data_IF_179216245064
#
_entry.id   IF_179216245064
#
_cell.length_a   1.000
_cell.length_b   1.000
_cell.length_c   1.000
_cell.angle_alpha   90.00
_cell.angle_beta   90.00
_cell.angle_gamma   90.00
#
_symmetry.space_group_name_H-M   'P 1'
#
loop_
_entity.id
_entity.type
_entity.pdbx_description
1 polymer ?
#
# COMPACT_ATOMS: atom_id res chain seq x y z
N UNK A 1 -2.88 14.51 -47.91
CA UNK A 1 -4.15 14.96 -47.04
C UNK A 1 -3.94 16.33 -46.38
N UNK A 2 -4.90 16.72 -46.89
CA UNK A 2 -5.05 18.20 -47.08
C UNK A 2 -4.96 19.09 -45.39
N UNK A 3 -4.55 19.57 -45.32
CA UNK A 3 -4.55 20.22 -44.23
C UNK A 3 -5.52 20.91 -43.53
N UNK A 4 -6.46 21.35 -43.66
CA UNK A 4 -7.44 21.30 -43.00
C UNK A 4 -8.35 19.84 -42.17
N UNK A 5 -7.87 19.12 -42.75
CA UNK A 5 -8.24 17.81 -41.99
C UNK A 5 -7.29 17.29 -40.69
N UNK A 6 -5.98 17.50 -41.05
CA UNK A 6 -4.88 17.57 -40.03
C UNK A 6 -5.38 18.72 -38.36
N UNK A 7 -6.02 19.51 -39.59
CA UNK A 7 -6.39 20.47 -38.39
C UNK A 7 -7.97 20.24 -37.32
N UNK A 8 -8.69 19.31 -38.12
CA UNK A 8 -9.81 18.99 -37.70
C UNK A 8 -9.56 17.58 -36.86
N UNK A 9 -8.73 17.42 -37.04
CA UNK A 9 -8.26 15.67 -35.97
C UNK A 9 -7.55 16.33 -34.87
N UNK A 10 -6.95 17.23 -34.90
CA UNK A 10 -6.17 17.76 -33.59
C UNK A 10 -7.26 18.48 -32.49
N UNK A 11 -8.25 19.10 -33.57
CA UNK A 11 -9.49 19.71 -32.48
C UNK A 11 -10.62 18.43 -31.56
N UNK A 12 -10.63 17.94 -32.56
CA UNK A 12 -11.55 16.47 -32.15
C UNK A 12 -10.73 16.01 -30.89
N UNK A 13 -9.14 15.58 -30.91
CA UNK A 13 -8.51 15.12 -30.02
C UNK A 13 -8.91 16.08 -28.94
N UNK A 14 -8.61 17.37 -28.63
CA UNK A 14 -8.84 17.87 -27.49
C UNK A 14 -10.10 17.73 -26.84
N UNK A 15 -11.49 17.80 -27.65
CA UNK A 15 -12.68 17.53 -26.61
C UNK A 15 -12.75 16.36 -26.12
N UNK A 16 -11.93 15.21 -26.39
CA UNK A 16 -11.85 13.98 -25.99
C UNK A 16 -11.65 14.01 -23.99
N UNK A 17 -10.99 15.31 -23.92
CA UNK A 17 -9.68 15.64 -22.92
C UNK A 17 -10.77 14.99 -21.68
N UNK A 18 -10.83 13.98 -20.82
CA UNK A 18 -11.84 13.60 -19.52
C UNK A 18 -11.58 14.29 -18.51
N UNK A 19 -12.54 14.24 -17.91
CA UNK A 19 -12.30 15.19 -16.53
C UNK A 19 -11.69 14.41 -15.50
N UNK A 20 -10.77 14.94 -15.03
CA UNK A 20 -9.82 13.94 -14.17
C UNK A 20 -10.50 13.90 -12.72
N UNK A 21 -10.83 13.24 -12.27
CA UNK A 21 -11.59 12.73 -11.21
C UNK A 21 -10.04 13.12 -10.44
N UNK A 22 -9.96 14.37 -9.23
CA UNK A 22 -8.79 14.04 -7.94
C UNK A 22 -9.69 13.16 -6.92
N UNK A 23 -9.68 12.60 -6.46
CA UNK A 23 -9.86 12.14 -5.04
C UNK A 23 -9.13 12.60 -3.79
N UNK A 24 -10.21 13.21 -2.85
CA UNK A 24 -9.53 14.12 -2.01
C UNK A 24 -9.23 13.09 -1.06
N UNK A 25 -7.66 12.96 -0.62
CA UNK A 25 -6.85 12.45 0.12
C UNK A 25 -6.47 12.80 1.65
N UNK A 26 -6.99 13.76 1.84
CA UNK A 26 -6.95 14.79 3.20
C UNK A 26 -7.10 13.68 4.64
N UNK A 27 -7.82 12.54 4.00
CA UNK A 27 -8.03 11.28 5.47
C UNK A 27 -6.24 10.96 5.81
N UNK A 28 -5.35 11.06 5.16
CA UNK A 28 -4.13 10.85 4.86
C UNK A 28 -3.00 11.53 5.07
N UNK A 29 -3.65 13.02 5.76
CA UNK A 29 -3.14 13.76 6.22
C UNK A 29 -2.80 13.47 7.70
N UNK A 30 -1.45 13.44 8.44
CA UNK A 30 -1.53 13.16 9.69
C UNK A 30 -1.89 11.69 10.01
N UNK A 31 -1.34 10.83 8.88
CA UNK A 31 -1.56 9.37 9.76
C UNK A 31 0.35 9.52 10.05
N UNK A 32 0.39 7.93 10.76
CA UNK A 32 1.63 7.42 11.10
C UNK A 32 2.42 7.47 9.68
N UNK A 33 2.36 6.91 8.99
CA UNK A 33 2.94 7.03 7.72
C UNK A 33 3.33 8.70 6.63
N UNK A 34 2.45 9.00 7.04
CA UNK A 34 2.68 11.05 6.52
C UNK A 34 4.45 11.54 7.40
N UNK A 35 4.54 10.96 8.57
CA UNK A 35 5.31 11.14 9.75
C UNK A 35 7.02 10.31 9.13
N UNK A 36 6.84 9.75 8.57
CA UNK A 36 7.80 8.63 7.70
C UNK A 36 8.98 8.86 7.55
N UNK A 37 10.34 8.86 7.43
CA UNK A 37 11.86 9.49 7.54
C UNK A 37 12.63 8.41 7.27
N UNK A 38 13.73 8.55 6.27
CA UNK A 38 14.57 8.04 5.61
C UNK A 38 14.17 6.50 5.53
N UNK A 39 14.27 5.43 6.05
CA UNK A 39 14.36 3.95 6.38
C UNK A 39 13.04 3.74 6.37
N UNK A 40 11.99 4.50 7.55
CA UNK A 40 11.08 3.86 8.05
C UNK A 40 10.07 3.08 6.89
N UNK A 41 9.79 3.76 6.27
CA UNK A 41 9.01 3.05 5.16
C UNK A 41 9.08 1.43 4.72
N UNK A 42 10.92 1.58 4.26
CA UNK A 42 11.57 0.05 4.17
C UNK A 42 11.46 -0.71 5.11
N UNK A 43 11.74 -0.57 6.13
CA UNK A 43 11.58 -1.07 7.24
C UNK A 43 10.33 -2.10 7.71
N UNK A 44 8.94 -0.64 7.88
CA UNK A 44 7.78 -1.45 7.96
C UNK A 44 7.48 -2.38 6.70
N UNK A 45 7.69 -2.06 5.10
CA UNK A 45 7.67 -3.04 4.11
C UNK A 45 8.78 -4.20 4.51
N UNK A 46 9.44 -4.20 4.74
CA UNK A 46 10.20 -5.76 5.21
C UNK A 46 9.91 -6.85 6.12
N UNK A 47 9.19 -6.02 7.59
CA UNK A 47 8.18 -6.26 8.84
C UNK A 47 7.07 -6.92 8.04
N UNK A 48 6.65 -6.41 6.97
CA UNK A 48 4.93 -6.67 6.51
C UNK A 48 5.23 -8.03 5.37
N UNK A 49 6.40 -7.69 4.86
CA UNK A 49 6.53 -9.15 3.83
C UNK A 49 7.66 -10.37 4.94
N UNK A 50 8.24 -9.71 5.83
CA UNK A 50 8.67 -11.22 6.74
C UNK A 50 7.30 -11.72 7.50
N UNK A 51 6.50 -10.77 7.88
CA UNK A 51 5.25 -11.36 8.69
C UNK A 51 4.39 -12.70 7.79
N UNK A 52 4.20 -12.08 6.52
CA UNK A 52 3.74 -12.81 5.70
C UNK A 52 4.12 -13.94 5.28
N UNK A 53 5.34 -14.49 5.19
CA UNK A 53 6.18 -15.19 4.76
C UNK A 53 6.42 -16.21 5.60
N UNK A 54 7.24 -15.80 6.77
CA UNK A 54 7.53 -16.89 8.13
C UNK A 54 6.63 -16.80 9.45
N UNK A 55 5.95 -15.46 9.72
CA UNK A 55 5.10 -15.36 10.81
C UNK A 55 4.04 -16.65 10.62
N UNK A 56 3.82 -17.29 12.01
CA UNK A 56 2.21 -18.31 12.17
C UNK A 56 1.43 -17.16 12.60
N UNK A 57 0.26 -17.54 12.09
CA UNK A 57 -1.23 -16.62 12.76
C UNK A 57 -0.71 -15.99 13.94
N UNK A 58 -1.42 -15.23 13.95
CA UNK A 58 -1.44 -14.26 15.68
C UNK A 58 -0.18 -14.10 16.26
N UNK A 59 1.05 -14.54 15.29
CA UNK A 59 2.21 -14.01 15.83
C UNK A 59 3.54 -12.74 14.96
N UNK A 60 3.44 -11.64 16.57
CA UNK A 60 3.54 -10.40 15.85
C UNK A 60 5.19 -10.74 15.50
N UNK A 61 5.19 -9.72 14.27
CA UNK A 61 6.29 -8.97 13.70
C UNK A 61 6.64 -7.83 13.99
N UNK A 62 7.34 -7.24 14.74
CA UNK A 62 7.94 -5.91 15.70
C UNK A 62 9.41 -5.38 14.13
N UNK A 63 9.43 -3.90 14.27
CA UNK A 63 10.31 -3.32 13.82
C UNK A 63 10.24 -1.70 14.35
N UNK A 64 11.66 -1.30 14.74
CA UNK A 64 11.65 -0.12 14.70
C UNK A 64 13.24 0.77 14.07
N UNK A 65 12.79 1.87 13.89
CA UNK A 65 13.51 2.63 13.11
C UNK A 65 14.55 3.74 14.49
N UNK A 66 15.86 3.02 14.84
CA UNK A 66 16.21 3.45 16.01
C UNK A 66 17.17 5.30 15.64
N UNK A 67 17.06 5.44 14.35
CA UNK A 67 17.28 7.23 13.95
C UNK A 67 16.19 7.80 14.08
N UNK A 68 15.12 7.73 13.66
CA UNK A 68 13.77 8.32 14.14
C UNK A 68 13.18 8.42 15.23
N UNK A 69 13.02 6.74 15.70
CA UNK A 69 11.91 6.55 16.91
C UNK A 69 10.71 5.97 16.19
N UNK A 70 10.52 6.15 14.89
CA UNK A 70 9.51 4.94 14.85
C UNK A 70 9.62 3.74 15.12
N UNK A 71 8.16 3.10 14.85
CA UNK A 71 7.82 1.85 15.29
C UNK A 71 7.22 1.14 14.75
N UNK A 72 6.87 -0.15 14.59
CA UNK A 72 5.46 -0.66 14.00
C UNK A 72 5.68 -2.41 14.29
N UNK A 73 4.78 -2.94 13.70
CA UNK A 73 4.23 -4.29 13.98
C UNK A 73 3.35 -4.35 12.86
N UNK A 74 3.80 -5.93 12.38
CA UNK A 74 2.88 -6.52 11.50
C UNK A 74 2.23 -8.08 12.43
N UNK A 75 1.05 -8.11 12.20
CA UNK A 75 0.44 -9.57 12.82
C UNK A 75 -0.50 -10.43 11.53
N UNK A 76 -0.20 -11.30 10.91
CA UNK A 76 -0.82 -12.30 10.13
C UNK A 76 -1.75 -12.89 10.70
N UNK A 77 -3.18 -13.16 9.95
CA UNK A 77 -4.30 -13.90 10.41
C UNK A 77 -5.28 -14.54 9.20
N UNK A 78 -5.89 -15.06 9.66
CA UNK A 78 -6.72 -16.17 8.61
C UNK A 78 -6.25 -16.57 7.34
N UNK A 79 -5.29 -17.10 7.68
CA UNK A 79 -4.44 -18.07 6.22
C UNK A 79 -5.62 -19.18 6.01
N UNK A 80 -5.63 -18.65 4.53
CA UNK A 80 -6.41 -19.37 3.94
C UNK A 80 -6.14 -19.75 2.62
N UNK A 81 -6.71 -20.79 2.03
CA UNK A 81 -6.43 -21.05 0.53
C UNK A 81 -7.63 -20.61 -0.48
N UNK A 82 -7.85 -19.60 -1.25
CA UNK A 82 -8.66 -18.57 -2.39
C UNK A 82 -8.28 -18.90 -3.57
N UNK A 83 -9.40 -19.22 -4.22
CA UNK A 83 -8.61 -19.75 -5.98
C UNK A 83 -7.06 -20.21 -6.35
N UNK A 84 -7.04 -21.16 -5.46
CA UNK A 84 -5.44 -21.95 -5.54
C UNK A 84 -4.48 -21.30 -4.80
N UNK A 85 -4.28 -19.87 -4.47
CA UNK A 85 -3.35 -19.10 -3.72
C UNK A 85 -3.82 -18.71 -2.14
N UNK A 86 -2.65 -18.69 -1.78
CA UNK A 86 -2.32 -18.86 -0.02
C UNK A 86 -2.33 -17.48 0.00
N UNK A 87 -3.70 -17.10 0.85
CA UNK A 87 -4.16 -15.45 1.37
C UNK A 87 -4.02 -15.75 3.02
N UNK A 88 -3.54 -14.55 3.35
CA UNK A 88 -3.82 -14.28 4.54
C UNK A 88 -4.66 -12.30 4.85
N UNK A 89 -4.99 -12.78 6.31
CA UNK A 89 -5.40 -11.23 6.56
C UNK A 89 -3.59 -10.40 7.16
N UNK A 90 -3.74 -9.46 7.13
CA UNK A 90 -2.42 -8.94 7.98
C UNK A 90 -2.43 -7.53 8.57
N UNK A 91 -2.70 -7.76 9.84
CA UNK A 91 -2.60 -6.28 10.69
C UNK A 91 -1.19 -5.53 10.68
N UNK A 92 -1.41 -4.22 10.48
CA UNK A 92 -0.33 -3.16 10.13
C UNK A 92 -1.15 -2.39 11.58
N UNK A 93 0.10 -1.89 12.51
CA UNK A 93 0.20 -0.77 12.76
C UNK A 93 1.72 -0.02 13.22
N UNK A 94 1.50 1.01 13.12
CA UNK A 94 2.83 2.15 12.87
C UNK A 94 2.52 3.03 13.96
N UNK A 95 3.89 4.04 14.29
CA UNK A 95 3.63 5.12 15.44
C UNK A 95 5.22 5.63 14.95
N UNK A 96 4.63 7.02 14.52
CA UNK A 96 5.66 7.96 14.68
C UNK A 96 4.93 9.16 14.81
N UNK A 97 6.09 10.05 15.43
CA UNK A 97 5.93 11.69 16.08
C UNK A 97 4.66 11.11 17.03
N UNK A 98 4.34 10.12 17.28
CA UNK A 98 3.02 9.78 18.54
C UNK A 98 1.51 9.86 18.09
N UNK A 99 1.91 9.92 16.25
CA UNK A 99 0.33 9.84 15.96
C UNK A 99 0.68 8.17 15.40
N UNK A 100 -0.52 7.61 16.10
CA UNK A 100 -0.40 5.96 15.72
C UNK A 100 -1.45 5.61 14.18
N UNK A 101 -1.19 4.91 13.63
CA UNK A 101 -2.13 4.11 12.67
C UNK A 101 -2.15 2.87 12.71
N UNK A 102 -3.56 1.97 12.58
CA UNK A 102 -3.60 0.27 12.33
C UNK A 102 -4.40 0.51 11.17
N UNK A 103 -3.67 -0.61 10.34
CA UNK A 103 -5.19 -0.93 8.94
C UNK A 103 -5.05 -2.31 9.10
N UNK A 104 -5.90 -3.22 8.36
CA UNK A 104 -5.86 -4.61 7.99
C UNK A 104 -6.38 -4.95 6.61
N UNK A 105 -5.04 -5.35 5.76
CA UNK A 105 -5.65 -5.71 4.60
C UNK A 105 -5.51 -7.34 4.52
N UNK A 106 -6.10 -7.92 3.40
CA UNK A 106 -5.97 -9.03 3.01
C UNK A 106 -4.62 -9.23 1.95
N UNK A 107 -3.98 -9.99 1.92
CA UNK A 107 -2.68 -10.44 0.96
C UNK A 107 -3.10 -11.64 -0.18
N UNK A 108 -2.59 -11.92 -1.32
CA UNK A 108 -2.80 -13.08 -1.68
C UNK A 108 -1.29 -13.56 -2.21
N UNK A 109 -0.91 -14.60 -2.45
CA UNK A 109 0.06 -14.73 -2.84
C UNK A 109 0.47 -15.45 -4.33
N UNK A 110 0.97 -14.22 -5.34
CA UNK A 110 1.38 -14.92 -6.71
C UNK A 110 2.46 -15.22 -6.90
N UNK A 111 2.43 -16.08 -6.74
CA UNK A 111 4.08 -16.82 -7.08
C UNK A 111 5.04 -16.90 -6.09
N UNK A 112 5.81 -15.95 -6.11
CA UNK A 112 6.81 -14.82 -4.97
C UNK A 112 5.88 -13.74 -4.41
N UNK A 113 5.28 -12.98 -4.87
CA UNK A 113 5.00 -11.80 -4.83
C UNK A 113 3.87 -12.13 -3.53
N UNK A 114 3.28 -10.97 -2.45
CA UNK A 114 2.06 -10.60 -2.05
C UNK A 114 1.41 -9.30 -2.41
N UNK A 115 0.08 -9.85 -2.61
CA UNK A 115 -0.33 -8.86 -3.64
C UNK A 115 -2.23 -8.31 -2.81
N UNK A 116 -2.35 -7.28 -2.89
CA UNK A 116 -3.93 -7.00 -2.17
C UNK A 116 -4.63 -7.53 -3.48
N UNK A 117 -5.76 -8.59 -3.14
CA UNK A 117 -6.73 -8.69 -4.54
C UNK A 117 -7.60 -7.22 -4.79
N UNK A 118 -7.61 -7.39 -6.23
CA UNK A 118 -8.23 -6.04 -6.41
C UNK A 118 -9.47 -6.28 -6.92
#
# INVERSE_FOLDING_TARGET
>A
MPAALRFAIVILLFILSGSTIASNVSFLDYSATFYFQGQDQAMMLANAMDALNRYPDGKKASWKNPKTGTFGYAIPSNTRNQNGMRCRNLKIFNNAHNVAGEATYTFCKFGKEWKIPG
#
